data_IF_644782971906
#
_entry.id   IF_644782971906
#
_cell.length_a   1.000
_cell.length_b   1.000
_cell.length_c   1.000
_cell.angle_alpha   90.00
_cell.angle_beta   90.00
_cell.angle_gamma   90.00
#
_symmetry.space_group_name_H-M   'P 1'
#
loop_
_entity.id
_entity.type
_entity.pdbx_description
1 polymer ?
#
# COMPACT_ATOMS: atom_id res chain seq x y z
N UNK A 1 -2.53 3.63 -3.33
CA UNK A 1 -1.64 3.32 -4.01
C UNK A 1 -0.88 4.81 -4.54
N UNK A 2 -1.41 5.78 -4.96
CA UNK A 2 -1.14 7.05 -5.35
C UNK A 2 -0.06 7.91 -4.61
N UNK A 3 0.06 7.62 -3.10
CA UNK A 3 1.00 8.23 -2.10
C UNK A 3 2.43 7.20 -2.75
N UNK A 4 2.11 6.15 -3.02
CA UNK A 4 3.72 5.19 -3.22
C UNK A 4 4.17 5.55 -4.42
N UNK A 5 3.12 5.77 -5.51
CA UNK A 5 3.48 6.77 -7.35
C UNK A 5 4.44 8.24 -6.77
N UNK A 6 4.00 8.90 -5.56
CA UNK A 6 4.52 10.22 -5.42
C UNK A 6 6.12 10.15 -4.95
N UNK A 7 5.32 8.43 -3.84
CA UNK A 7 7.09 8.50 -3.43
C UNK A 7 8.03 8.20 -4.56
N UNK A 8 7.99 7.74 -5.16
CA UNK A 8 8.93 7.05 -6.57
C UNK A 8 9.74 8.30 -6.86
N UNK A 9 8.69 9.51 -7.61
CA UNK A 9 9.39 10.88 -7.80
C UNK A 9 10.08 11.24 -6.90
N UNK A 10 10.12 11.14 -5.84
CA UNK A 10 10.83 12.00 -4.42
C UNK A 10 11.65 11.57 -4.56
N UNK A 11 11.46 9.69 -4.38
CA UNK A 11 13.30 8.95 -4.33
C UNK A 11 14.09 9.30 -5.25
N UNK A 12 13.85 9.48 -6.53
CA UNK A 12 14.38 9.83 -7.63
C UNK A 12 15.32 10.99 -7.65
N UNK A 13 14.67 12.48 -7.11
CA UNK A 13 14.96 13.43 -6.73
C UNK A 13 16.24 13.32 -5.82
N UNK A 14 15.97 12.52 -4.84
CA UNK A 14 16.61 12.64 -3.48
C UNK A 14 18.03 11.46 -4.06
N UNK A 15 17.96 10.73 -4.59
CA UNK A 15 19.05 9.76 -5.46
C UNK A 15 19.89 10.94 -6.11
N UNK A 16 19.04 11.39 -7.19
CA UNK A 16 20.24 12.39 -7.75
C UNK A 16 21.09 12.94 -7.19
N UNK A 17 20.17 13.76 -6.02
CA UNK A 17 21.03 14.69 -4.87
C UNK A 17 22.27 14.00 -3.97
N UNK A 18 21.73 12.60 -4.07
CA UNK A 18 23.22 11.81 -2.82
C UNK A 18 24.14 11.08 -4.12
N UNK A 19 23.86 11.53 -5.29
CA UNK A 19 24.64 11.12 -6.55
C UNK A 19 25.83 12.52 -6.61
N UNK A 20 25.03 13.31 -6.73
CA UNK A 20 26.07 14.78 -6.75
C UNK A 20 26.70 15.00 -5.82
N UNK A 21 26.56 15.08 -4.40
CA UNK A 21 26.76 15.13 -3.24
C UNK A 21 26.81 14.19 -2.11
N UNK A 22 27.91 13.17 -2.18
CA UNK A 22 27.80 12.06 -1.54
C UNK A 22 27.89 11.86 -0.19
N UNK A 23 28.69 13.17 0.31
CA UNK A 23 28.46 13.28 1.82
C UNK A 23 27.80 13.77 2.32
N UNK A 24 26.27 14.07 1.92
CA UNK A 24 25.23 14.35 2.81
C UNK A 24 24.25 13.18 3.29
N UNK A 25 25.29 13.13 4.83
CA UNK A 25 24.46 11.74 5.50
C UNK A 25 22.97 12.36 5.99
N UNK A 26 23.03 13.79 6.30
CA UNK A 26 21.53 14.33 6.06
C UNK A 26 20.60 13.48 4.82
N UNK A 27 20.71 13.79 3.96
CA UNK A 27 19.75 13.21 2.61
C UNK A 27 20.00 11.59 2.75
N UNK A 28 20.60 10.95 2.98
CA UNK A 28 20.35 9.36 3.05
C UNK A 28 19.75 9.29 4.56
N UNK A 29 19.57 9.76 5.56
CA UNK A 29 18.62 9.59 6.33
C UNK A 29 17.64 10.02 6.22
N UNK A 30 17.17 10.70 5.34
CA UNK A 30 15.76 11.51 5.25
C UNK A 30 15.09 10.39 4.54
N UNK A 31 15.85 9.98 3.55
CA UNK A 31 15.13 9.38 2.66
C UNK A 31 14.79 7.52 3.44
N UNK A 32 15.57 7.21 4.39
CA UNK A 32 15.61 6.33 4.74
C UNK A 32 14.13 6.24 5.84
N UNK A 33 14.08 7.43 6.25
CA UNK A 33 12.63 7.77 7.46
C UNK A 33 11.62 7.29 6.21
N UNK A 34 11.49 8.46 5.41
CA UNK A 34 10.62 8.06 4.29
C UNK A 34 10.16 6.93 3.55
N UNK A 35 11.10 5.89 3.28
CA UNK A 35 11.02 4.50 3.06
C UNK A 35 10.09 3.73 4.21
N UNK A 36 10.83 3.93 5.69
CA UNK A 36 10.39 3.42 6.35
C UNK A 36 8.67 4.12 6.60
N UNK A 37 8.37 4.83 6.59
CA UNK A 37 6.95 6.04 6.79
C UNK A 37 6.23 5.26 5.80
N UNK A 38 6.70 4.85 3.96
CA UNK A 38 5.94 4.72 3.46
C UNK A 38 5.41 2.95 3.26
N UNK A 39 6.46 2.46 3.74
CA UNK A 39 6.15 0.93 3.91
C UNK A 39 5.35 0.65 5.15
N UNK A 40 5.52 1.24 6.15
CA UNK A 40 4.54 1.21 7.00
C UNK A 40 2.93 1.68 6.45
N UNK A 41 2.57 2.82 6.07
CA UNK A 41 1.76 3.39 5.18
C UNK A 41 0.94 2.58 4.42
N UNK A 42 2.03 1.78 3.52
CA UNK A 42 1.55 0.97 3.03
C UNK A 42 0.76 -0.28 3.17
N UNK A 43 1.31 -1.17 4.36
CA UNK A 43 0.96 -2.12 4.93
C UNK A 43 -0.51 -1.97 5.98
N UNK A 44 -0.65 -0.92 6.11
CA UNK A 44 -1.65 -0.25 7.42
C UNK A 44 -2.46 -0.36 6.33
N UNK A 45 -2.62 0.61 4.80
CA UNK A 45 -3.75 0.46 3.95
C UNK A 45 -4.15 -0.67 3.60
N UNK A 46 -2.94 -1.82 3.51
CA UNK A 46 -3.57 -3.03 2.99
C UNK A 46 -4.39 -3.98 3.65
N UNK A 47 -3.41 -3.88 5.34
CA UNK A 47 -4.05 -4.83 5.87
C UNK A 47 -5.98 -4.08 6.49
N UNK A 48 -6.39 -2.99 6.09
CA UNK A 48 -7.50 -2.21 6.02
C UNK A 48 -8.31 -2.54 4.70
N UNK A 49 -7.88 -2.90 3.43
CA UNK A 49 -8.12 -2.58 2.43
C UNK A 49 -8.47 -4.47 2.79
N UNK A 50 -8.11 -5.32 2.98
CA UNK A 50 -8.46 -6.83 3.62
C UNK A 50 -9.35 -7.20 4.36
N UNK A 51 -9.78 -6.01 5.58
CA UNK A 51 -10.64 -6.68 6.43
C UNK A 51 -12.08 -6.29 5.70
N UNK A 52 -11.66 -5.25 4.97
CA UNK A 52 -13.13 -4.95 3.90
C UNK A 52 -13.79 -5.70 3.13
N UNK A 53 -12.47 -6.79 2.16
CA UNK A 53 -12.51 -7.46 1.56
C UNK A 53 -13.07 -9.14 2.01
N UNK A 54 -12.69 -9.14 3.62
CA UNK A 54 -13.01 -10.00 4.18
C UNK A 54 -14.34 -10.41 4.46
N UNK A 55 -14.94 -9.08 5.29
CA UNK A 55 -16.29 -8.54 5.28
C UNK A 55 -17.47 -8.66 4.02
N UNK A 56 -16.97 -7.95 2.96
CA UNK A 56 -17.72 -8.32 1.57
C UNK A 56 -17.60 -9.82 1.12
N UNK A 57 -16.63 -10.79 1.96
CA UNK A 57 -16.98 -12.50 1.63
C UNK A 57 -18.36 -12.71 2.34
N UNK A 58 -17.92 -12.71 3.65
CA UNK A 58 -18.79 -13.71 4.80
C UNK A 58 -20.07 -12.77 5.02
N UNK A 59 -19.94 -11.07 4.80
CA UNK A 59 -20.82 -10.69 5.43
C UNK A 59 -20.87 -10.79 6.80
N UNK A 60 -21.74 -9.51 7.33
CA UNK A 60 -21.83 -10.18 8.59
C UNK A 60 -23.14 -9.55 9.47
N UNK A 61 -24.02 -10.76 9.65
CA UNK A 61 -25.43 -10.38 10.23
C UNK A 61 -26.02 -9.56 11.63
N UNK A 62 -24.70 -9.35 11.98
CA UNK A 62 -25.03 -7.90 13.32
C UNK A 62 -24.83 -7.21 13.02
N UNK A 63 -24.41 -6.53 12.26
CA UNK A 63 -24.36 -5.40 11.59
C UNK A 63 -25.68 -5.15 10.38
N UNK A 64 -26.31 -5.69 10.13
CA UNK A 64 -26.92 -5.95 8.60
C UNK A 64 -25.77 -6.35 7.82
N UNK A 65 -24.77 -5.99 7.52
CA UNK A 65 -23.89 -6.25 6.29
C UNK A 65 -24.01 -7.53 5.55
N UNK A 66 -24.14 -7.27 4.20
CA UNK A 66 -24.19 -8.41 3.53
C UNK A 66 -23.31 -8.92 2.63
N UNK A 67 -22.87 -9.87 2.00
CA UNK A 67 -21.85 -10.39 1.31
C UNK A 67 -22.22 -9.76 -0.29
N UNK A 68 -21.32 -8.38 -0.64
CA UNK A 68 -21.92 -8.08 -1.77
C UNK A 68 -21.19 -8.50 -3.03
N UNK A 69 -19.97 -9.59 -2.58
CA UNK A 69 -19.62 -10.57 -3.47
C UNK A 69 -19.99 -11.75 -4.43
N UNK A 70 -20.99 -12.12 -3.96
CA UNK A 70 -22.09 -13.04 -4.31
C UNK A 70 -23.07 -11.79 -5.38
N UNK A 71 -22.89 -10.56 -5.90
CA UNK A 71 -23.25 -10.50 -6.75
C UNK A 71 -22.78 -9.38 -7.98
N UNK A 72 -21.68 -9.23 -7.26
CA UNK A 72 -20.38 -8.87 -8.33
C UNK A 72 -18.82 -9.57 -7.85
N UNK A 73 -18.99 -10.88 -8.81
CA UNK A 73 -18.06 -11.33 -8.12
C UNK A 73 -16.15 -11.03 -9.01
N UNK A 74 -16.83 -10.50 -10.45
CA UNK A 74 -15.75 -10.25 -11.16
C UNK A 74 -15.14 -8.58 -10.28
N UNK A 75 -15.76 -7.87 -9.72
CA UNK A 75 -15.15 -6.59 -9.17
C UNK A 75 -14.31 -7.12 -8.10
N UNK A 76 -15.01 -7.96 -7.01
CA UNK A 76 -14.78 -9.10 -6.30
C UNK A 76 -12.94 -9.40 -6.48
N UNK A 77 -12.90 -10.10 -7.16
CA UNK A 77 -11.72 -10.93 -7.72
C UNK A 77 -10.64 -10.36 -7.80
N UNK A 78 -11.05 -8.76 -8.86
CA UNK A 78 -10.26 -7.86 -9.07
C UNK A 78 -9.54 -6.99 -7.94
N UNK A 79 -10.70 -6.68 -6.79
CA UNK A 79 -10.12 -6.07 -5.31
C UNK A 79 -8.88 -7.11 -4.63
N UNK A 80 -10.00 -8.39 -4.63
CA UNK A 80 -8.80 -9.08 -3.71
C UNK A 80 -7.59 -9.68 -4.17
N UNK A 81 -7.29 -9.68 -5.36
CA UNK A 81 -6.26 -9.61 -6.27
C UNK A 81 -5.15 -8.32 -6.08
N UNK A 82 -6.29 -7.49 -6.49
CA UNK A 82 -4.87 -5.84 -5.73
C UNK A 82 -4.24 -5.86 -4.40
N UNK A 83 -5.53 -6.78 -3.60
CA UNK A 83 -4.69 -6.61 -1.67
C UNK A 83 -3.65 -7.42 -1.93
N UNK A 84 -3.66 -8.95 -2.37
CA UNK A 84 -2.70 -9.31 -2.43
C UNK A 84 -1.50 -9.13 -3.29
N UNK A 85 -1.70 -8.39 -4.09
CA UNK A 85 -0.36 -7.63 -5.13
C UNK A 85 0.14 -7.11 -4.09
N UNK A 86 -0.56 -5.65 -3.41
CA UNK A 86 -0.24 -5.06 -2.14
C UNK A 86 0.50 -5.94 -0.99
N UNK A 87 0.12 -6.51 -0.69
CA UNK A 87 0.93 -7.30 0.58
C UNK A 87 2.17 -8.09 0.03
N UNK A 88 2.36 -8.58 -1.28
CA UNK A 88 3.67 -9.10 -2.20
C UNK A 88 4.09 -7.62 -2.69
N UNK A 89 3.97 -6.42 -2.59
CA UNK A 89 4.91 -5.66 -2.81
C UNK A 89 5.47 -4.45 -1.69
N UNK A 90 4.56 -5.16 -0.68
CA UNK A 90 5.16 -4.48 0.78
C UNK A 90 6.61 -5.65 1.24
N UNK A 91 6.63 -7.07 1.12
CA UNK A 91 7.18 -7.70 1.08
C UNK A 91 8.77 -7.88 -0.19
N UNK A 92 8.47 -7.40 -0.78
CA UNK A 92 9.56 -7.05 -2.14
C UNK A 92 10.19 -6.37 -1.98
#
# INVERSE_FOLDING_TARGET
MSIVAGYLVLSLMFSVITIIRPNFAIARILLFIFDIVVLALATASAAAAAAIVYLAHNGNRNTNWQAICQQFGHFCQKVSGAVVTSFVAVVL
#
